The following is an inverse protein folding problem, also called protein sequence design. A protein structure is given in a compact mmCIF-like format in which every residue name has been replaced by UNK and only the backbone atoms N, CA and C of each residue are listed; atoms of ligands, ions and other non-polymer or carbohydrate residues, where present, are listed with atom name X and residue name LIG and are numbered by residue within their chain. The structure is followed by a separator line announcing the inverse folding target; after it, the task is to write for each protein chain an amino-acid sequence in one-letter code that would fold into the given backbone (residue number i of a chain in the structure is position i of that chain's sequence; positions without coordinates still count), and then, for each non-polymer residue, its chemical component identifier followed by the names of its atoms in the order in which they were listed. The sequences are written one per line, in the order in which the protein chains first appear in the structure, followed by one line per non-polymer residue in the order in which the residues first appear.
data_IF_684147464349
#
_entry.id   IF_684147464349
#
_cell.length_a   1.000
_cell.length_b   1.000
_cell.length_c   1.000
_cell.angle_alpha   90.00
_cell.angle_beta   90.00
_cell.angle_gamma   90.00
#
_symmetry.space_group_name_H-M   'P 1'
#
loop_
_entity.id
_entity.type
_entity.pdbx_description
1 polymer ?
#
# COMPACT_ATOMS: atom_id res chain seq x y z
N UNK A 1 -7.42 2.69 29.31
CA UNK A 1 -6.62 1.24 28.46
C UNK A 1 -5.97 2.22 27.86
N UNK A 2 -4.44 1.83 27.02
CA UNK A 2 -3.85 2.29 26.40
C UNK A 2 -3.40 1.45 25.46
N UNK A 3 -3.08 1.62 24.28
CA UNK A 3 -2.79 0.94 23.10
C UNK A 3 -1.43 1.11 22.44
N UNK A 4 -0.80 0.37 22.23
CA UNK A 4 0.42 0.77 21.67
C UNK A 4 1.06 -0.15 20.47
N UNK A 5 1.22 0.46 19.21
CA UNK A 5 1.68 -0.43 17.95
C UNK A 5 3.45 -0.32 18.27
N UNK A 6 4.13 -1.59 18.14
CA UNK A 6 5.37 -1.43 18.10
C UNK A 6 5.84 -2.33 16.47
N UNK A 7 6.48 -1.34 15.97
CA UNK A 7 7.22 -1.81 14.65
C UNK A 7 8.00 -2.97 15.10
N UNK A 8 8.62 -3.84 14.17
CA UNK A 8 9.22 -4.92 14.21
C UNK A 8 10.86 -5.01 14.21
N UNK A 9 11.06 -4.73 12.78
CA UNK A 9 12.45 -5.08 11.95
C UNK A 9 12.89 -3.56 12.28
N UNK A 10 14.10 -3.42 13.01
CA UNK A 10 14.38 -1.78 13.31
C UNK A 10 14.29 -1.71 14.70
N UNK A 11 13.01 -1.79 15.26
CA UNK A 11 12.17 -1.34 16.37
C UNK A 11 12.48 -3.01 17.46
N UNK A 12 11.76 -3.80 17.09
CA UNK A 12 12.12 -4.66 18.35
C UNK A 12 13.09 -5.73 17.86
N UNK A 13 13.32 -5.98 16.90
CA UNK A 13 14.30 -6.87 16.27
C UNK A 13 15.62 -6.10 16.02
N UNK A 14 16.81 -6.30 15.68
CA UNK A 14 17.51 -5.58 15.25
C UNK A 14 17.53 -5.98 13.15
N UNK A 15 17.85 -5.09 12.46
CA UNK A 15 17.53 -4.79 10.95
C UNK A 15 19.06 -4.33 10.41
N UNK A 16 19.17 -5.24 9.56
CA UNK A 16 20.49 -5.18 8.73
C UNK A 16 20.34 -4.24 7.05
N UNK A 17 19.88 -5.71 6.94
CA UNK A 17 18.70 -5.64 5.34
C UNK A 17 18.13 -6.89 5.43
N UNK A 18 16.68 -6.68 3.87
CA UNK A 18 16.21 -7.49 3.80
C UNK A 18 16.73 -9.01 3.48
N UNK A 19 16.63 -10.12 4.11
CA UNK A 19 17.60 -11.53 4.11
C UNK A 19 16.13 -12.62 3.79
N UNK A 20 14.97 -12.14 4.01
CA UNK A 20 14.05 -13.26 3.55
C UNK A 20 12.65 -13.23 4.20
N UNK A 21 11.64 -13.82 3.53
CA UNK A 21 9.87 -13.00 4.25
C UNK A 21 10.64 -14.22 5.81
N UNK A 22 11.08 -14.84 6.57
CA UNK A 22 10.91 -15.66 7.84
C UNK A 22 12.31 -15.79 8.28
N UNK A 23 13.29 -15.17 7.66
CA UNK A 23 14.31 -14.30 8.88
C UNK A 23 14.34 -13.26 9.11
N UNK A 24 14.22 -12.94 10.30
CA UNK A 24 13.63 -12.36 11.44
C UNK A 24 15.13 -11.40 12.29
N UNK A 25 15.73 -10.81 12.55
CA UNK A 25 16.56 -10.20 13.33
C UNK A 25 16.60 -10.89 14.91
N UNK A 26 17.69 -10.50 15.70
CA UNK A 26 17.54 -10.98 16.83
C UNK A 26 16.90 -10.02 17.82
N UNK A 27 15.95 -10.11 19.01
CA UNK A 27 15.50 -9.08 19.55
C UNK A 27 16.67 -7.96 19.88
N UNK A 28 16.60 -6.90 19.98
CA UNK A 28 17.20 -6.03 20.80
C UNK A 28 17.09 -6.34 22.35
N UNK A 29 18.33 -6.52 22.89
CA UNK A 29 18.86 -7.03 24.36
C UNK A 29 17.55 -6.36 25.37
N UNK A 30 17.17 -5.32 25.41
CA UNK A 30 16.14 -4.19 25.96
C UNK A 30 14.96 -4.57 25.49
N UNK A 31 14.33 -5.60 24.81
CA UNK A 31 13.10 -5.69 24.01
C UNK A 31 12.43 -6.60 24.69
N UNK A 32 12.27 -7.65 25.64
CA UNK A 32 12.14 -8.22 26.56
C UNK A 32 11.34 -7.27 28.16
N UNK A 33 12.04 -6.71 28.76
CA UNK A 33 12.03 -5.86 29.41
C UNK A 33 11.33 -4.55 29.30
N UNK A 34 11.17 -4.04 28.37
CA UNK A 34 10.59 -3.12 27.76
C UNK A 34 8.92 -3.50 27.48
N UNK A 35 8.78 -4.45 27.13
CA UNK A 35 7.52 -5.29 26.80
C UNK A 35 6.70 -5.68 28.13
N UNK A 36 7.73 -6.18 29.26
CA UNK A 36 7.19 -6.48 30.50
C UNK A 36 6.93 -4.98 30.83
N UNK A 37 7.57 -3.64 31.14
CA UNK A 37 7.19 -3.02 31.81
C UNK A 37 6.04 -2.46 31.25
N UNK A 38 5.69 -2.66 29.70
CA UNK A 38 4.39 -1.74 29.18
C UNK A 38 3.20 -2.85 29.69
N UNK A 39 3.40 -4.40 30.04
CA UNK A 39 2.67 -5.16 30.43
C UNK A 39 2.29 -4.60 32.00
N UNK A 40 2.84 -4.41 32.56
CA UNK A 40 2.82 -4.08 34.23
C UNK A 40 1.92 -2.80 34.17
N UNK A 41 2.20 -1.39 33.42
CA UNK A 41 1.36 -0.30 33.10
C UNK A 41 -0.01 -1.05 32.59
N UNK A 42 -0.50 -1.90 32.01
CA UNK A 42 -1.66 -2.28 31.86
C UNK A 42 -2.06 -2.01 29.98
N UNK A 43 -0.71 -2.01 29.98
CA UNK A 43 -0.88 -1.32 27.69
C UNK A 43 -1.47 -2.79 27.09
N UNK A 44 -1.99 -1.94 26.29
CA UNK A 44 -2.19 -3.46 24.90
C UNK A 44 -1.04 -3.10 23.87
N UNK A 45 -0.33 -4.42 24.09
CA UNK A 45 1.00 -4.42 23.16
C UNK A 45 0.53 -4.57 21.60
N UNK A 46 0.47 -4.44 20.88
CA UNK A 46 -0.09 -4.33 19.50
C UNK A 46 1.66 -4.31 18.74
N UNK A 47 2.50 -5.85 18.00
CA UNK A 47 3.10 -6.12 16.85
C UNK A 47 2.57 -5.27 15.82
N UNK A 48 3.04 -4.16 14.54
CA UNK A 48 3.10 -3.45 13.63
C UNK A 48 3.24 -3.70 12.85
N UNK A 49 3.66 -4.64 11.69
CA UNK A 49 5.15 -5.13 10.77
C UNK A 49 4.51 -5.12 9.00
N UNK A 50 5.74 -5.22 8.41
CA UNK A 50 4.99 -5.43 7.24
C UNK A 50 5.09 -6.98 7.05
N UNK A 51 5.72 -7.49 7.79
CA UNK A 51 5.75 -9.07 7.94
C UNK A 51 4.92 -10.11 8.12
N UNK A 52 4.25 -11.06 7.31
CA UNK A 52 2.90 -12.20 7.50
C UNK A 52 3.02 -12.31 9.32
N UNK A 53 1.82 -12.62 9.75
CA UNK A 53 1.51 -12.74 10.78
C UNK A 53 2.36 -14.61 11.28
N UNK A 54 2.39 -15.04 10.22
CA UNK A 54 2.55 -16.74 10.67
C UNK A 54 4.40 -16.79 11.36
N UNK A 55 5.07 -15.69 10.31
CA UNK A 55 6.43 -15.22 10.72
C UNK A 55 7.18 -14.67 11.99
N UNK A 56 6.15 -13.26 12.51
CA UNK A 56 5.98 -12.71 13.32
C UNK A 56 5.54 -13.45 14.91
N UNK A 57 4.37 -14.20 14.40
CA UNK A 57 4.38 -15.21 15.52
C UNK A 57 5.68 -16.09 15.91
N UNK A 58 5.67 -17.07 14.96
CA UNK A 58 7.17 -17.94 14.94
C UNK A 58 8.12 -17.51 15.82
N UNK A 59 8.57 -15.91 15.24
CA UNK A 59 10.01 -15.38 16.15
C UNK A 59 9.43 -14.87 17.13
N UNK A 60 8.35 -14.65 17.72
CA UNK A 60 8.05 -13.88 19.10
C UNK A 60 7.67 -15.10 19.99
N UNK A 61 7.46 -16.43 19.68
CA UNK A 61 7.65 -17.98 21.07
C UNK A 61 8.90 -18.29 20.17
N UNK A 62 9.56 -17.90 19.46
CA UNK A 62 11.29 -18.52 19.42
C UNK A 62 11.99 -17.76 20.36
N UNK A 63 11.66 -16.15 20.83
CA UNK A 63 12.36 -15.66 21.82
C UNK A 63 11.60 -15.63 23.18
N UNK A 64 10.45 -16.14 23.31
CA UNK A 64 9.69 -15.59 24.84
C UNK A 64 9.09 -14.40 24.75
N UNK A 65 8.99 -13.77 23.56
CA UNK A 65 8.42 -12.37 24.00
C UNK A 65 6.54 -12.90 23.44
N UNK A 66 5.84 -13.83 23.01
CA UNK A 66 4.59 -13.82 22.35
C UNK A 66 3.56 -13.54 23.57
N UNK A 67 3.79 -13.91 24.76
CA UNK A 67 3.14 -13.45 26.07
C UNK A 67 2.96 -12.11 26.58
N UNK A 68 3.81 -11.04 25.43
CA UNK A 68 3.75 -9.84 26.07
C UNK A 68 3.07 -9.01 25.03
N UNK A 69 2.38 -9.98 24.04
CA UNK A 69 1.99 -9.57 22.35
C UNK A 69 0.63 -9.72 22.60
N UNK A 70 -0.50 -8.43 22.63
CA UNK A 70 -1.95 -9.02 22.37
C UNK A 70 -2.42 -9.06 21.28
N UNK A 71 -1.86 -8.53 20.13
CA UNK A 71 -2.34 -8.13 18.95
C UNK A 71 -0.98 -8.54 17.64
N UNK A 72 -0.92 -9.05 16.77
CA UNK A 72 0.10 -9.23 15.78
C UNK A 72 -0.63 -8.63 14.21
N UNK A 73 -0.16 -7.41 13.67
CA UNK A 73 -0.95 -6.72 12.69
C UNK A 73 -2.44 -6.11 12.92
N UNK A 74 -2.90 -6.23 13.98
CA UNK A 74 -3.93 -6.40 14.56
C UNK A 74 -4.05 -4.91 15.47
N UNK A 75 -5.45 -4.66 15.85
CA UNK A 75 -6.40 -3.64 17.26
C UNK A 75 -6.58 -3.89 17.79
N UNK A 76 -7.22 -3.53 18.82
CA UNK A 76 -8.46 -3.78 19.55
C UNK A 76 -9.60 -2.82 19.19
N UNK A 77 -8.85 -1.80 18.09
CA UNK A 77 -10.18 -1.20 18.07
C UNK A 77 -10.96 -0.90 16.73
N UNK A 78 -12.09 -0.99 16.38
CA UNK A 78 -13.16 -1.49 15.50
C UNK A 78 -12.57 -1.26 13.83
N UNK A 79 -12.65 -1.71 13.06
CA UNK A 79 -11.98 -1.42 11.65
C UNK A 79 -12.24 -0.59 11.07
N UNK A 80 -13.37 0.38 11.61
CA UNK A 80 -14.44 1.24 10.93
C UNK A 80 -13.81 2.72 10.20
N UNK A 81 -12.72 2.73 10.69
CA UNK A 81 -11.83 3.99 10.32
C UNK A 81 -10.16 3.06 9.29
N UNK A 82 -10.39 3.46 8.07
CA UNK A 82 -9.74 3.01 7.01
C UNK A 82 -7.91 3.23 7.82
N UNK A 83 -7.57 3.66 9.04
CA UNK A 83 -6.47 3.77 9.58
C UNK A 83 -6.22 3.06 10.76
N UNK A 84 -5.60 1.87 11.20
CA UNK A 84 -5.76 1.28 12.56
C UNK A 84 -5.26 2.19 13.55
N UNK A 85 -5.63 2.81 14.88
CA UNK A 85 -5.51 3.56 15.52
C UNK A 85 -5.12 3.05 16.44
N UNK A 86 -3.49 3.20 16.97
CA UNK A 86 -3.04 3.43 18.48
C UNK A 86 -3.18 4.60 19.35
N UNK A 87 -2.55 4.38 20.40
CA UNK A 87 -3.01 5.92 21.42
C UNK A 87 -1.49 6.41 20.95
N UNK A 88 -0.33 5.25 20.88
CA UNK A 88 1.21 5.55 20.55
C UNK A 88 1.63 4.26 19.45
N UNK A 89 2.35 4.67 18.93
CA UNK A 89 2.81 4.45 17.99
C UNK A 89 4.49 4.60 17.70
N UNK A 90 5.62 3.26 18.00
CA UNK A 90 6.78 3.60 18.16
C UNK A 90 6.98 2.45 16.89
N UNK A 91 7.97 3.53 16.04
CA UNK A 91 9.04 2.39 14.99
C UNK A 91 9.94 3.53 14.85
N UNK A 92 10.94 3.17 13.85
CA UNK A 92 11.91 3.97 13.55
C UNK A 92 11.69 4.83 12.79
N UNK A 93 10.16 4.97 11.90
CA UNK A 93 10.01 6.10 11.16
C UNK A 93 9.25 6.87 11.74
N UNK A 94 8.65 6.54 13.57
CA UNK A 94 7.54 7.67 14.13
C UNK A 94 8.44 8.22 15.59
N UNK A 95 8.02 7.39 16.55
CA UNK A 95 9.07 7.85 18.18
C UNK A 95 10.03 7.26 17.89
N UNK A 96 10.84 7.75 17.20
CA UNK A 96 12.20 6.62 16.93
C UNK A 96 12.56 6.15 17.95
N UNK A 97 13.19 4.84 17.37
CA UNK A 97 14.09 4.19 18.55
C UNK A 97 15.35 4.00 18.19
N UNK A 98 16.21 4.48 18.66
CA UNK A 98 17.49 5.06 18.55
C UNK A 98 18.20 3.98 19.30
N UNK A 99 18.12 2.70 19.52
CA UNK A 99 18.19 1.92 20.37
C UNK A 99 18.38 1.40 21.72
N UNK A 100 17.84 2.21 22.51
CA UNK A 100 17.79 2.61 23.69
C UNK A 100 16.23 2.25 24.27
N UNK A 101 15.49 1.35 24.56
CA UNK A 101 14.50 1.09 25.30
C UNK A 101 13.98 1.93 26.11
N UNK A 102 14.74 2.09 26.91
CA UNK A 102 15.04 2.73 28.42
C UNK A 102 14.79 4.41 28.70
N UNK A 103 15.17 4.92 27.86
CA UNK A 103 14.75 6.25 27.11
C UNK A 103 13.72 6.59 27.02
N UNK A 104 13.37 5.60 25.85
CA UNK A 104 11.86 6.06 25.32
C UNK A 104 10.57 5.74 25.92
N UNK A 105 10.92 4.79 27.05
CA UNK A 105 9.95 4.20 28.34
C UNK A 105 9.77 5.53 29.36
N UNK A 106 10.96 6.20 29.81
CA UNK A 106 10.62 7.17 30.22
C UNK A 106 9.51 8.47 29.87
N UNK A 107 9.60 8.57 28.30
CA UNK A 107 9.40 9.87 27.04
C UNK A 107 7.92 9.39 26.84
N UNK A 108 7.77 8.22 27.34
CA UNK A 108 6.04 7.72 26.99
C UNK A 108 4.75 8.05 27.80
N UNK A 109 5.46 9.22 28.72
CA UNK A 109 4.57 10.42 29.49
C UNK A 109 3.87 11.24 29.06
N UNK A 110 3.98 12.15 27.48
CA UNK A 110 3.66 12.93 26.92
C UNK A 110 1.95 12.24 26.17
N UNK A 111 0.93 12.56 25.91
CA UNK A 111 -0.27 12.44 25.54
C UNK A 111 0.12 12.96 23.87
N UNK A 112 1.04 13.11 23.20
CA UNK A 112 1.11 12.89 21.56
C UNK A 112 0.89 11.66 21.02
N UNK A 113 -0.09 12.08 20.12
CA UNK A 113 -0.81 11.49 19.10
C UNK A 113 -0.25 11.72 17.65
N UNK A 114 0.01 10.77 17.10
CA UNK A 114 0.56 10.32 15.81
C UNK A 114 -0.60 12.14 14.72
N UNK A 115 0.19 13.04 14.92
CA UNK A 115 -0.41 14.04 13.94
C UNK A 115 -0.73 15.06 15.16
N UNK A 116 -0.32 15.37 16.52
CA UNK A 116 -0.29 17.06 16.78
C UNK A 116 0.85 17.59 16.63
N UNK A 117 0.63 18.78 16.50
CA UNK A 117 1.31 19.88 16.10
C UNK A 117 2.29 20.03 17.18
N UNK A 118 3.44 19.86 17.07
CA UNK A 118 4.47 20.11 18.39
C UNK A 118 5.49 18.89 18.48
N UNK A 119 6.04 18.16 17.20
CA UNK A 119 6.53 17.05 17.30
C UNK A 119 7.89 17.43 17.40
N UNK A 120 9.29 17.05 17.86
CA UNK A 120 10.46 17.56 18.56
C UNK A 120 10.96 18.42 17.55
N UNK A 121 11.79 19.30 18.20
CA UNK A 121 12.25 20.59 17.66
C UNK A 121 12.99 20.23 16.41
N UNK A 122 12.51 20.58 14.96
CA UNK A 122 12.67 19.88 13.97
C UNK A 122 14.11 20.42 13.37
N UNK A 123 15.14 21.37 14.14
CA UNK A 123 15.87 22.07 13.47
C UNK A 123 16.82 21.62 13.79
N UNK A 124 17.53 20.31 14.08
CA UNK A 124 18.97 19.40 14.66
C UNK A 124 18.98 18.80 13.61
N UNK A 125 19.56 18.65 12.57
CA UNK A 125 20.21 17.92 11.46
C UNK A 125 19.37 17.81 10.04
N UNK A 126 18.82 19.14 9.24
CA UNK A 126 18.54 19.34 7.94
C UNK A 126 19.71 19.35 6.48
N UNK A 127 20.83 19.48 7.21
CA UNK A 127 21.70 19.69 6.14
C UNK A 127 22.78 18.43 5.52
N UNK A 128 22.73 17.52 6.38
CA UNK A 128 23.21 16.52 6.00
C UNK A 128 22.21 15.52 5.73
N UNK A 129 21.42 15.39 5.01
CA UNK A 129 20.49 14.16 5.15
C UNK A 129 20.15 13.85 3.18
N UNK A 130 20.91 13.53 2.66
CA UNK A 130 20.88 12.23 1.36
C UNK A 130 19.60 12.17 1.12
N UNK A 131 18.78 13.34 -0.11
CA UNK A 131 17.65 12.53 -0.34
C UNK A 131 17.11 11.51 -1.03
N UNK A 132 18.29 10.45 -1.36
CA UNK A 132 17.74 9.69 -1.75
C UNK A 132 17.39 8.31 -0.45
N UNK A 133 17.71 8.27 0.38
CA UNK A 133 17.96 7.13 1.93
C UNK A 133 16.39 8.20 2.22
N UNK A 134 16.01 8.76 2.29
CA UNK A 134 14.83 8.96 3.59
C UNK A 134 13.63 9.56 2.76
N UNK A 135 12.85 9.42 2.22
CA UNK A 135 11.58 9.95 1.24
C UNK A 135 10.02 9.35 2.41
N UNK A 136 9.66 10.74 2.64
CA UNK A 136 8.83 10.52 4.43
C UNK A 136 7.82 9.16 4.26
N UNK A 137 7.84 8.41 4.72
CA UNK A 137 7.69 6.80 4.77
C UNK A 137 7.89 5.98 3.66
N UNK A 138 8.59 6.20 2.82
CA UNK A 138 9.00 5.02 1.87
C UNK A 138 10.97 5.35 1.57
N UNK A 139 11.79 4.19 2.17
CA UNK A 139 13.14 4.11 1.79
C UNK A 139 13.15 3.57 -0.35
N UNK A 140 14.15 4.23 -0.87
CA UNK A 140 14.52 3.52 -2.06
C UNK A 140 14.70 2.09 -2.14
N UNK A 141 15.33 1.30 -1.38
CA UNK A 141 15.32 0.08 -0.22
C UNK A 141 13.74 -0.43 0.10
N UNK A 142 13.25 0.08 0.26
CA UNK A 142 11.41 -0.11 0.74
C UNK A 142 11.22 -0.27 -0.85
N UNK A 143 11.36 0.60 -1.50
CA UNK A 143 10.38 0.64 -3.34
C UNK A 143 11.15 -0.68 -4.14
N UNK A 144 12.33 -1.12 -3.51
CA UNK A 144 13.45 -2.33 -4.41
C UNK A 144 13.00 -3.58 -4.37
N UNK A 145 12.37 -3.90 -2.92
CA UNK A 145 11.54 -4.81 -2.21
C UNK A 145 10.49 -5.56 -2.99
N UNK A 146 9.81 -4.41 -3.52
CA UNK A 146 8.31 -4.58 -4.44
C UNK A 146 8.54 -4.81 -5.95
N UNK A 147 9.88 -4.61 -6.21
CA UNK A 147 10.10 -5.23 -7.55
C UNK A 147 9.96 -6.36 -8.31
N UNK A 148 10.52 -7.08 -6.95
CA UNK A 148 11.25 -8.44 -7.11
C UNK A 148 10.10 -9.42 -6.53
N UNK A 149 8.96 -8.65 -5.48
CA UNK A 149 7.77 -9.26 -5.31
C UNK A 149 6.42 -9.15 -6.37
N UNK A 150 6.45 -8.19 -7.19
CA UNK A 150 5.31 -7.81 -8.25
C UNK A 150 5.38 -8.72 -9.05
N UNK A 151 7.24 -8.47 -9.52
CA UNK A 151 6.98 -9.67 -10.52
C UNK A 151 6.90 -11.04 -10.80
N UNK A 152 7.14 -11.74 -9.54
CA UNK A 152 6.90 -13.05 -8.91
C UNK A 152 6.12 -13.41 -8.83
N UNK A 153 5.10 -12.04 -8.56
CA UNK A 153 3.15 -12.54 -8.77
C UNK A 153 3.08 -12.66 -9.95
N UNK A 154 3.28 -11.75 -10.55
CA UNK A 154 3.04 -11.80 -12.00
C UNK A 154 3.69 -13.29 -13.41
N UNK A 155 4.69 -13.93 -12.76
CA UNK A 155 5.61 -14.81 -13.52
C UNK A 155 4.86 -16.17 -12.71
N UNK A 156 4.15 -16.41 -11.88
CA UNK A 156 3.65 -17.44 -10.79
C UNK A 156 1.76 -17.42 -11.27
N UNK A 157 1.28 -16.38 -11.78
CA UNK A 157 0.19 -16.41 -12.20
C UNK A 157 -0.40 -16.67 -12.88
N UNK A 158 -1.65 -17.60 -13.04
CA UNK A 158 -1.76 -18.13 -14.22
C UNK A 158 -2.89 -17.09 -14.86
N UNK A 159 -2.97 -16.37 -15.77
CA UNK A 159 -3.75 -15.72 -16.37
C UNK A 159 -5.07 -16.06 -16.59
N UNK A 160 -6.14 -15.28 -16.08
CA UNK A 160 -7.02 -15.78 -16.08
C UNK A 160 -9.05 -15.35 -17.09
N UNK A 161 -8.31 -14.05 -17.42
CA UNK A 161 -9.09 -13.02 -18.48
C UNK A 161 -8.28 -12.81 -20.55
N UNK A 162 -8.87 -12.24 -20.70
CA UNK A 162 -8.82 -11.71 -22.28
C UNK A 162 -8.35 -10.15 -22.30
N UNK A 163 -8.88 -9.11 -21.12
CA UNK A 163 -8.27 -8.21 -21.20
C UNK A 163 -7.62 -7.92 -19.88
N UNK A 164 -6.94 -6.90 -19.90
CA UNK A 164 -5.93 -6.28 -18.53
C UNK A 164 -7.31 -4.75 -18.71
N UNK A 165 -7.26 -4.54 -16.98
CA UNK A 165 -8.23 -3.43 -16.56
C UNK A 165 -7.20 -2.65 -15.40
N UNK A 166 -6.47 -1.72 -16.02
CA UNK A 166 -5.41 -0.80 -15.23
C UNK A 166 -6.11 -0.18 -14.72
N UNK A 167 -6.07 0.82 -13.50
CA UNK A 167 -6.51 1.30 -12.34
C UNK A 167 -5.77 1.69 -11.15
N UNK A 168 -5.88 2.69 -10.53
CA UNK A 168 -5.13 3.15 -9.47
C UNK A 168 -5.01 2.65 -8.18
N UNK A 169 -3.86 2.45 -7.11
CA UNK A 169 -4.61 2.00 -6.03
C UNK A 169 -5.28 2.95 -5.25
N UNK A 170 -5.53 2.65 -3.92
CA UNK A 170 -6.34 3.41 -3.19
C UNK A 170 -5.51 3.66 -1.28
N UNK A 171 -6.36 4.78 -1.05
CA UNK A 171 -5.68 5.10 -0.12
C UNK A 171 -6.46 4.28 0.86
N UNK A 172 -7.99 3.18 1.22
CA UNK A 172 -8.16 2.80 1.77
C UNK A 172 -7.76 1.52 1.20
N UNK A 173 -7.66 0.14 2.10
CA UNK A 173 -6.78 -0.63 1.65
C UNK A 173 -7.65 -2.01 2.88
N UNK A 174 -7.56 -2.95 2.46
CA UNK A 174 -7.15 -3.40 1.25
C UNK A 174 -7.44 -2.61 -0.03
N UNK A 175 -7.27 -2.83 -1.05
CA UNK A 175 -7.25 -2.04 -2.01
C UNK A 175 -9.18 -2.50 -2.52
N UNK A 176 -9.37 -3.88 -2.37
CA UNK A 176 -10.78 -4.66 -2.67
C UNK A 176 -12.00 -4.36 -1.80
N UNK A 177 -11.42 -3.35 -0.90
CA UNK A 177 -12.66 -2.68 0.13
C UNK A 177 -12.68 -1.48 -0.10
N UNK A 178 -11.93 -0.55 -0.81
CA UNK A 178 -12.32 0.64 -1.33
C UNK A 178 -13.35 1.37 -1.76
N UNK A 179 -13.96 2.41 -1.66
CA UNK A 179 -15.42 2.57 -1.97
C UNK A 179 -15.04 2.58 -3.46
N UNK A 180 -13.62 3.21 -4.06
CA UNK A 180 -13.55 3.59 -5.56
C UNK A 180 -13.26 2.10 -6.27
N UNK A 181 -13.01 1.24 -5.93
CA UNK A 181 -13.01 -0.03 -6.03
C UNK A 181 -14.12 -1.00 -6.12
N UNK A 182 -14.78 -1.03 -4.91
CA UNK A 182 -16.04 -1.26 -5.19
C UNK A 182 -17.13 -0.82 -5.66
N UNK A 183 -16.99 0.57 -6.19
CA UNK A 183 -18.05 1.17 -7.33
C UNK A 183 -17.87 0.77 -8.63
N UNK A 184 -16.59 0.47 -8.84
CA UNK A 184 -16.43 -0.16 -10.24
C UNK A 184 -16.20 -1.41 -10.70
N UNK A 185 -16.43 -2.24 -9.80
CA UNK A 185 -16.16 -3.67 -9.58
C UNK A 185 -17.58 -3.99 -10.07
N UNK A 186 -18.34 -3.02 -9.12
CA UNK A 186 -19.62 -3.70 -8.83
C UNK A 186 -20.46 -3.58 -10.58
N UNK A 187 -19.84 -2.17 -10.87
CA UNK A 187 -20.66 -1.90 -12.31
C UNK A 187 -19.91 -2.65 -13.23
N UNK A 188 -18.92 -3.08 -13.28
CA UNK A 188 -17.96 -4.45 -14.31
C UNK A 188 -18.84 -5.93 -14.02
N UNK A 189 -19.00 -6.06 -12.91
CA UNK A 189 -19.89 -7.32 -11.84
C UNK A 189 -21.34 -7.00 -13.09
N UNK A 190 -22.08 -5.84 -13.16
CA UNK A 190 -23.71 -5.95 -13.21
C UNK A 190 -23.25 -5.55 -14.91
N UNK A 191 -22.67 -5.51 -15.53
CA UNK A 191 -22.11 -5.14 -17.07
C UNK A 191 -21.76 -6.66 -17.84
N UNK A 192 -21.38 -7.70 -16.93
CA UNK A 192 -20.77 -9.17 -16.61
C UNK A 192 -19.44 -9.29 -17.90
N UNK A 193 -18.58 -7.88 -17.59
CA UNK A 193 -17.64 -7.66 -17.73
C UNK A 193 -16.27 -8.17 -16.77
N UNK A 194 -16.71 -7.83 -15.83
CA UNK A 194 -15.58 -8.63 -14.90
C UNK A 194 -14.85 -9.92 -14.97
N UNK A 195 -15.48 -10.92 -15.58
CA UNK A 195 -14.81 -12.21 -15.79
C UNK A 195 -14.26 -12.44 -17.20
N UNK A 196 -14.19 -11.29 -17.79
CA UNK A 196 -13.49 -10.89 -19.43
C UNK A 196 -12.31 -10.10 -19.12
N UNK A 197 -11.79 -9.81 -17.80
CA UNK A 197 -11.28 -8.76 -17.25
C UNK A 197 -10.18 -9.29 -16.05
N UNK A 198 -9.00 -9.30 -16.49
CA UNK A 198 -7.70 -9.08 -15.33
C UNK A 198 -7.83 -7.42 -14.66
N UNK A 199 -8.31 -7.53 -13.57
CA UNK A 199 -8.60 -6.22 -12.75
C UNK A 199 -7.17 -6.18 -11.81
N UNK A 200 -6.74 -4.78 -12.36
CA UNK A 200 -5.44 -4.83 -11.68
C UNK A 200 -5.02 -3.18 -11.46
N UNK A 201 -4.34 -3.30 -10.20
CA UNK A 201 -4.12 -1.72 -9.59
C UNK A 201 -2.61 -1.43 -9.52
N UNK A 202 -2.58 -0.12 -10.22
CA UNK A 202 -1.32 0.34 -10.36
C UNK A 202 -0.88 1.47 -9.09
N UNK A 203 0.26 0.63 -8.04
CA UNK A 203 0.46 1.54 -6.78
C UNK A 203 2.20 1.61 -7.08
N UNK A 204 2.39 3.13 -6.19
CA UNK A 204 3.95 3.08 -5.94
C UNK A 204 4.54 1.47 -5.57
N UNK A 205 3.92 0.30 -5.22
CA UNK A 205 3.89 -1.06 -4.37
C UNK A 205 4.45 -1.79 -5.70
N UNK A 206 4.14 -1.44 -6.95
CA UNK A 206 3.80 -1.62 -8.40
C UNK A 206 2.40 -2.31 -8.83
N UNK A 207 2.72 -3.16 -9.76
CA UNK A 207 1.73 -3.58 -10.49
C UNK A 207 0.72 -5.19 -10.07
N UNK A 208 -0.39 -4.86 -9.47
CA UNK A 208 -0.43 -6.12 -8.86
C UNK A 208 -2.12 -5.92 -8.99
N UNK A 209 -2.64 -7.52 -9.19
CA UNK A 209 -3.72 -7.86 -9.80
C UNK A 209 -4.44 -7.74 -8.57
N UNK A 210 -5.60 -7.93 -8.70
CA UNK A 210 -7.15 -7.39 -7.26
C UNK A 210 -7.16 -8.54 -6.50
N UNK A 211 -7.01 -9.91 -6.97
CA UNK A 211 -6.44 -11.16 -6.05
C UNK A 211 -5.20 -11.11 -5.08
N UNK A 212 -4.42 -10.45 -5.66
CA UNK A 212 -3.15 -10.16 -5.12
C UNK A 212 -3.22 -8.55 -3.65
N UNK A 213 -4.49 -8.20 -3.81
CA UNK A 213 -4.67 -6.79 -3.17
C UNK A 213 -5.53 -7.40 -1.85
N UNK A 214 -5.88 -8.51 -1.77
CA UNK A 214 -6.80 -9.08 -0.27
C UNK A 214 -5.75 -9.33 0.62
N UNK A 215 -6.92 -9.38 1.82
CA UNK A 215 -6.28 -9.37 3.35
C UNK A 215 -4.74 -10.92 3.41
N UNK A 216 -5.57 -11.85 2.72
CA UNK A 216 -4.89 -13.22 2.47
C UNK A 216 -3.60 -13.58 1.85
N UNK A 217 -3.66 -12.74 0.93
CA UNK A 217 -2.87 -13.15 -0.90
C UNK A 217 -1.16 -12.34 -0.30
N UNK A 218 -1.42 -10.94 -0.36
CA UNK A 218 -0.13 -10.50 -0.37
C UNK A 218 -0.35 -8.95 0.58
N UNK A 219 -0.32 -9.05 2.14
CA UNK A 219 -0.58 -8.32 3.00
C UNK A 219 0.61 -7.20 2.94
N UNK A 220 1.49 -7.30 2.21
CA UNK A 220 2.94 -6.12 1.91
C UNK A 220 2.62 -5.28 1.09
N UNK A 221 1.77 -5.26 0.10
CA UNK A 221 1.48 -4.24 -1.21
C UNK A 221 0.36 -3.90 -0.30
N UNK A 222 -0.50 -4.18 0.57
CA UNK A 222 -1.79 -3.44 1.92
C UNK A 222 -0.68 -2.59 2.62
N UNK A 223 0.13 -3.04 2.92
CA UNK A 223 0.34 -2.47 4.41
C UNK A 223 1.84 -1.15 3.84
N UNK A 224 2.02 -0.72 2.05
CA UNK A 224 2.31 0.45 1.82
C UNK A 224 1.59 1.84 2.31
N UNK A 225 2.05 2.43 3.55
CA UNK A 225 1.43 3.80 3.58
C UNK A 225 1.95 5.08 2.68
N UNK A 226 1.09 5.25 2.15
CA UNK A 226 2.30 6.99 1.55
C UNK A 226 1.23 7.84 1.11
N UNK A 227 1.82 8.87 1.52
CA UNK A 227 1.00 10.25 1.94
C UNK A 227 1.30 10.90 0.52
N UNK A 228 0.53 11.11 -0.94
CA UNK A 228 0.99 12.07 -2.23
C UNK A 228 1.17 13.30 -2.44
N UNK A 229 0.20 13.70 -0.52
CA UNK A 229 0.21 15.36 -0.84
C UNK A 229 1.47 16.09 0.24
N UNK A 230 2.50 14.62 0.67
CA UNK A 230 3.47 15.34 1.10
C UNK A 230 5.22 14.86 0.32
N UNK A 231 4.70 14.39 -0.49
CA UNK A 231 5.69 14.12 -1.50
C UNK A 231 6.75 15.34 -2.10
N UNK A 232 7.60 15.44 -1.90
CA UNK A 232 8.31 16.27 -2.75
C UNK A 232 8.37 16.42 -4.36
N UNK A 233 8.32 17.29 -5.25
CA UNK A 233 8.77 17.07 -6.61
C UNK A 233 9.76 16.16 -6.99
N UNK A 234 11.07 15.97 -6.46
CA UNK A 234 12.12 14.95 -7.09
C UNK A 234 11.29 13.26 -6.33
N UNK A 235 10.82 12.86 -5.36
CA UNK A 235 10.40 11.94 -4.80
C UNK A 235 9.03 11.96 -5.85
N UNK A 236 8.36 12.72 -6.36
CA UNK A 236 6.92 12.62 -6.93
C UNK A 236 7.78 11.81 -8.58
N UNK A 237 8.72 12.42 -9.12
CA UNK A 237 9.46 12.03 -10.32
C UNK A 237 9.81 10.70 -10.44
N UNK A 238 10.89 10.51 -9.12
CA UNK A 238 11.29 9.46 -8.99
C UNK A 238 10.06 8.06 -9.12
N UNK A 239 8.93 8.21 -8.11
CA UNK A 239 8.38 7.71 -8.42
C UNK A 239 7.73 7.22 -9.37
N UNK A 240 7.49 8.29 -10.37
CA UNK A 240 6.72 8.55 -11.27
C UNK A 240 7.54 7.35 -12.42
N UNK A 241 8.91 7.74 -12.50
CA UNK A 241 10.08 6.80 -13.43
C UNK A 241 9.65 5.46 -12.64
N UNK A 242 9.92 4.91 -11.60
CA UNK A 242 9.44 3.24 -11.18
C UNK A 242 8.28 2.99 -11.99
N UNK A 243 7.01 3.82 -11.48
CA UNK A 243 5.79 3.12 -11.95
C UNK A 243 6.07 2.87 -13.30
N UNK A 244 6.40 4.00 -14.39
CA UNK A 244 6.89 3.70 -15.81
C UNK A 244 7.67 2.66 -16.24
N UNK A 245 8.69 1.94 -15.29
CA UNK A 245 9.61 1.09 -15.42
C UNK A 245 9.02 -0.29 -15.02
N UNK A 246 8.07 -0.16 -14.25
CA UNK A 246 7.35 -1.29 -13.83
C UNK A 246 6.32 -1.99 -14.35
N UNK A 247 5.64 -0.81 -14.79
CA UNK A 247 4.79 -0.98 -15.93
C UNK A 247 4.88 -1.76 -17.42
N UNK A 248 6.32 -1.64 -17.63
CA UNK A 248 7.31 -1.67 -19.07
C UNK A 248 7.39 -3.33 -18.41
N UNK A 249 8.09 -3.78 -17.45
CA UNK A 249 8.17 -5.37 -17.17
C UNK A 249 7.26 -6.03 -16.91
N UNK A 250 6.00 -5.35 -16.28
CA UNK A 250 4.60 -5.93 -16.14
C UNK A 250 4.19 -6.57 -17.13
N UNK A 251 4.44 -5.57 -18.66
CA UNK A 251 4.17 -6.13 -19.61
C UNK A 251 4.82 -6.82 -20.39
N UNK A 252 6.14 -6.58 -20.23
CA UNK A 252 7.20 -7.95 -21.17
C UNK A 252 6.59 -9.24 -20.63
N UNK A 253 5.86 -9.17 -18.91
CA UNK A 253 5.85 -10.13 -18.10
C UNK A 253 4.87 -11.10 -19.04
N UNK A 254 3.77 -10.46 -18.66
CA UNK A 254 1.85 -10.98 -18.47
C UNK A 254 1.49 -9.75 -19.70
N UNK A 255 1.48 -8.56 -19.39
CA UNK A 255 0.70 -7.54 -20.31
C UNK A 255 0.58 -7.71 -21.80
N UNK A 256 1.32 -8.42 -22.78
CA UNK A 256 1.72 -8.75 -24.35
C UNK A 256 0.86 -9.81 -24.37
N UNK A 257 0.13 -10.51 -23.40
CA UNK A 257 -0.68 -11.86 -23.67
C UNK A 257 -2.23 -11.16 -23.83
N UNK A 258 -2.61 -10.22 -23.27
CA UNK A 258 -3.79 -9.67 -23.57
C UNK A 258 -4.17 -8.68 -24.43
N UNK A 259 -5.53 -8.75 -25.19
CA UNK A 259 -5.77 -8.35 -26.56
C UNK A 259 -5.42 -7.30 -26.33
N UNK A 260 -6.15 -6.83 -25.08
CA UNK A 260 -6.46 -5.30 -25.43
C UNK A 260 -6.22 -4.90 -23.24
N UNK A 261 -5.82 -4.31 -23.48
CA UNK A 261 -5.36 -3.28 -21.96
C UNK A 261 -6.34 -1.77 -21.98
N UNK A 262 -6.73 -1.90 -21.23
CA UNK A 262 -7.98 -0.27 -20.68
C UNK A 262 -7.36 0.39 -19.75
N UNK A 263 -7.02 0.94 -19.32
CA UNK A 263 -6.52 2.32 -18.60
C UNK A 263 -7.57 3.35 -18.49
N UNK A 264 -7.52 3.15 -16.57
CA UNK A 264 -9.36 4.21 -16.04
C UNK A 264 -8.49 4.66 -14.96
N UNK A 265 -7.71 5.68 -15.08
CA UNK A 265 -7.32 6.61 -14.21
C UNK A 265 -7.67 8.25 -14.25
N UNK A 266 -7.27 9.03 -13.16
CA UNK A 266 -7.38 11.04 -13.41
C UNK A 266 -6.20 11.17 -14.22
N UNK A 267 -6.69 11.99 -15.18
CA UNK A 267 -5.53 12.18 -16.28
C UNK A 267 -4.98 13.21 -16.06
N UNK A 268 -5.41 14.08 -14.94
CA UNK A 268 -3.85 14.94 -14.41
C UNK A 268 -3.12 14.17 -13.23
N UNK A 269 -3.53 12.71 -13.10
CA UNK A 269 -2.73 12.39 -11.87
C UNK A 269 -1.02 11.54 -12.60
N UNK A 270 -0.33 11.64 -11.32
CA UNK A 270 1.02 11.46 -11.70
C UNK A 270 1.33 10.04 -12.28
N UNK A 271 0.40 8.55 -11.94
CA UNK A 271 0.02 8.11 -12.68
C UNK A 271 -0.39 7.78 -13.80
N UNK A 272 -1.24 8.67 -14.68
CA UNK A 272 -1.59 8.71 -15.65
C UNK A 272 -0.12 8.94 -17.02
N UNK A 273 0.29 10.25 -16.09
CA UNK A 273 1.43 10.47 -16.60
C UNK A 273 2.77 9.21 -16.67
N UNK A 274 2.81 8.62 -15.57
CA UNK A 274 3.83 7.13 -15.77
C UNK A 274 3.49 6.23 -16.66
N UNK A 275 1.93 6.16 -16.78
CA UNK A 275 1.51 4.40 -17.78
C UNK A 275 1.83 5.49 -19.52
N UNK A 276 1.49 6.91 -19.72
CA UNK A 276 1.72 7.49 -21.19
C UNK A 276 3.10 7.27 -21.19
N UNK A 277 4.26 7.64 -20.35
CA UNK A 277 5.80 7.51 -20.34
C UNK A 277 6.11 6.02 -20.59
N UNK A 278 5.42 5.08 -20.41
CA UNK A 278 5.76 3.86 -20.60
C UNK A 278 5.94 3.03 -21.89
N UNK A 279 4.59 3.68 -22.59
CA UNK A 279 4.38 3.68 -23.92
C UNK A 279 3.60 2.57 -24.39
N UNK A 280 2.95 1.61 -23.13
CA UNK A 280 2.28 0.20 -23.20
C UNK A 280 1.15 0.73 -24.09
N UNK A 281 0.88 0.22 -25.14
CA UNK A 281 0.04 -0.34 -26.10
C UNK A 281 -1.55 -0.35 -25.45
N UNK A 282 -2.32 0.70 -24.89
CA UNK A 282 -3.29 0.83 -24.05
C UNK A 282 -4.89 1.35 -24.82
N UNK A 283 -6.11 1.18 -23.98
CA UNK A 283 -6.76 2.14 -24.62
C UNK A 283 -7.24 3.20 -23.28
N UNK A 284 -7.10 4.14 -23.52
CA UNK A 284 -7.12 4.87 -22.13
C UNK A 284 -8.70 5.75 -22.00
N UNK A 285 -9.79 4.95 -21.33
CA UNK A 285 -11.02 5.43 -20.62
C UNK A 285 -10.81 7.03 -20.46
N UNK A 286 -12.11 7.96 -21.07
CA UNK A 286 -11.95 9.25 -20.92
C UNK A 286 -12.38 9.15 -18.99
N UNK A 287 -11.54 9.72 -18.45
CA UNK A 287 -12.33 10.33 -17.01
C UNK A 287 -12.38 12.11 -16.71
N UNK A 288 -13.46 12.00 -15.98
CA UNK A 288 -13.52 13.48 -15.96
C UNK A 288 -13.40 13.83 -14.09
N UNK A 289 -12.33 14.95 -13.95
CA UNK A 289 -12.14 15.17 -12.42
C UNK A 289 -12.85 16.04 -12.07
N UNK A 290 -13.87 15.63 -11.48
CA UNK A 290 -15.13 16.15 -10.54
C UNK A 290 -14.87 15.79 -9.31
N UNK A 291 -14.90 16.81 -8.59
CA UNK A 291 -15.23 17.22 -6.66
C UNK A 291 -15.38 15.91 -6.56
N UNK A 292 -15.10 15.16 -5.30
CA UNK A 292 -15.09 14.66 -4.26
C UNK A 292 -16.72 14.49 -4.03
N UNK A 293 -17.55 13.27 -3.88
CA UNK A 293 -19.09 13.40 -3.63
C UNK A 293 -19.17 14.32 -2.02
N UNK A 294 -20.38 15.42 -1.45
CA UNK A 294 -19.91 16.07 -0.05
C UNK A 294 -19.91 15.41 1.47
N UNK A 295 -20.56 14.01 1.03
CA UNK A 295 -20.76 13.15 2.40
C UNK A 295 -19.43 12.41 2.60
N UNK A 296 -18.05 12.29 1.56
CA UNK A 296 -16.96 11.75 2.26
C UNK A 296 -16.29 12.61 2.99
N UNK A 297 -15.78 11.77 4.69
CA UNK A 297 -15.49 12.86 5.57
C UNK A 297 -14.15 13.59 5.43
N UNK A 298 -13.31 12.53 4.53
CA UNK A 298 -12.04 12.53 3.76
C UNK A 298 -11.69 12.13 2.41
N UNK A 299 -11.95 13.04 1.68
CA UNK A 299 -12.63 12.55 -0.15
C UNK A 299 -10.51 12.58 -0.52
N UNK A 300 -10.79 11.84 -1.17
CA UNK A 300 -9.65 11.26 -1.89
C UNK A 300 -9.46 11.87 -3.25
N UNK A 301 -8.43 12.64 -4.35
CA UNK A 301 -8.81 13.26 -5.57
C UNK A 301 -8.90 12.16 -6.18
N UNK A 302 -8.47 10.77 -5.97
CA UNK A 302 -8.95 10.00 -7.27
C UNK A 302 -10.80 9.10 -6.79
N UNK A 303 -11.09 9.96 -5.75
CA UNK A 303 -12.79 9.50 -5.60
C UNK A 303 -13.30 9.78 -7.27
N UNK A 304 -12.48 10.38 -8.04
CA UNK A 304 -13.58 10.92 -8.99
C UNK A 304 -13.79 9.86 -9.81
N UNK A 305 -12.88 8.69 -9.71
CA UNK A 305 -12.88 7.33 -10.78
C UNK A 305 -14.39 6.60 -10.35
N UNK A 306 -15.12 6.92 -9.28
CA UNK A 306 -16.32 6.19 -8.87
C UNK A 306 -17.53 6.98 -8.69
N UNK A 307 -17.11 8.26 -9.63
CA UNK A 307 -18.03 9.36 -9.96
C UNK A 307 -19.46 7.98 -11.15
N UNK A 308 -20.73 8.44 -11.04
CA UNK A 308 -21.07 7.46 -11.68
C UNK A 308 -21.54 7.93 -13.43
N UNK A 309 -20.96 9.42 -13.53
CA UNK A 309 -20.52 10.04 -15.01
C UNK A 309 -19.24 9.04 -15.46
N UNK A 310 -18.11 9.26 -14.63
CA UNK A 310 -17.25 8.47 -14.69
C UNK A 310 -17.24 6.73 -15.20
N UNK A 311 -18.09 6.23 -14.23
CA UNK A 311 -18.17 4.61 -14.73
C UNK A 311 -18.72 4.25 -15.07
N UNK A 312 -19.97 5.00 -16.17
CA UNK A 312 -20.47 4.99 -17.04
C UNK A 312 -19.62 4.67 -18.37
N UNK A 313 -18.26 5.52 -18.33
CA UNK A 313 -17.83 5.84 -19.46
C UNK A 313 -16.99 4.64 -19.87
N UNK A 314 -16.61 3.74 -18.89
CA UNK A 314 -15.98 2.73 -18.25
C UNK A 314 -16.71 1.56 -19.89
N UNK A 315 -18.17 1.21 -19.47
CA UNK A 315 -19.30 0.89 -20.24
C UNK A 315 -19.21 0.74 -21.42
N UNK A 316 -19.40 2.37 -21.72
CA UNK A 316 -19.45 2.76 -23.54
C UNK A 316 -18.27 2.39 -24.02
N UNK A 317 -16.78 2.56 -23.31
CA UNK A 317 -15.47 2.17 -24.03
C UNK A 317 -15.70 0.89 -24.15
N UNK A 318 -16.26 0.25 -23.28
CA UNK A 318 -16.06 -1.71 -23.65
C UNK A 318 -17.03 -2.21 -25.29
N UNK A 319 -18.34 -1.31 -24.83
CA UNK A 319 -19.35 -1.95 -25.82
C UNK A 319 -18.84 -1.52 -27.25
N UNK A 320 -18.46 -0.02 -27.46
CA UNK A 320 -17.53 0.04 -28.23
C UNK A 320 -16.71 -0.69 -29.39
N UNK A 321 -16.14 -1.63 -28.35
CA UNK A 321 -15.39 -3.02 -29.18
C UNK A 321 -16.02 -3.85 -29.07
N UNK A 322 -16.69 -4.56 -28.42
CA UNK A 322 -18.00 -5.41 -28.59
C UNK A 322 -18.18 -5.12 -30.31
N UNK A 323 -19.09 -4.07 -30.39
CA UNK A 323 -19.61 -3.79 -31.81
C UNK A 323 -18.85 -3.55 -32.85
N UNK A 324 -17.52 -3.80 -32.51
CA UNK A 324 -16.48 -3.78 -33.64
C UNK A 324 -16.14 -5.30 -34.36
N UNK A 325 -16.59 -6.47 -33.12
CA UNK A 325 -16.57 -7.71 -33.90
C UNK A 325 -17.17 -7.93 -35.39
N UNK A 326 -18.74 -7.74 -34.88
CA UNK A 326 -19.90 -7.74 -35.62
C UNK A 326 -19.61 -7.55 -37.05
N UNK A 327 -18.66 -6.67 -37.71
CA UNK A 327 -18.65 -6.66 -39.11
C UNK A 327 -17.40 -6.98 -39.95
N UNK A 328 -16.44 -7.78 -39.23
CA UNK A 328 -15.60 -8.08 -39.98
C UNK A 328 -15.16 -9.56 -40.19
N UNK A 329 -16.37 -10.48 -39.32
CA UNK A 329 -16.43 -11.45 -39.76
C UNK A 329 -17.38 -11.82 -40.43
N UNK A 330 -17.41 -12.06 -41.39
CA UNK A 330 -18.37 -12.33 -42.89
C UNK A 330 -17.55 -13.24 -43.78
N UNK A 331 -17.44 -14.40 -44.11
CA UNK A 331 -16.80 -15.62 -45.25
C UNK A 331 -17.14 -14.50 -46.51
#
# INVERSE_FOLDING_TARGET
MKVIGIDLDGTLAEYVEWQGVDIIGQPYKTAPWFLHALKERGWVVCIWTTRADIYVRKWLEEHNLIQYIDFINDSPYPCEAHKRSFDVYIGDEAIRFEGEFYELFKNLHTDRHWGSEGGFDRDVVESDRNPELYLRGTSKTYLDMFDGLTESIWRLRRRKARYAFLTICSHAKPYSKSWIHCEIRKLLHNQELLQSLDYIHISNAGIIPHEASGEEAFGIVNRYDWNGAEADPAVTELLRKRITQRLASWYRIAGIKYEKIFVYLRPSGNTMQAVKASQIPAIFIPVRELDSPEWMDLPDVDDCLANPINTQLIVTSFQGFALNKGTNDTP
#
